data_IF_375199409658
#
_entry.id   IF_375199409658
#
_cell.length_a   1.000
_cell.length_b   1.000
_cell.length_c   1.000
_cell.angle_alpha   90.00
_cell.angle_beta   90.00
_cell.angle_gamma   90.00
#
_symmetry.space_group_name_H-M   'P 1'
#
loop_
_entity.id
_entity.type
_entity.pdbx_description
1 polymer ?
#
# COMPACT_ATOMS: atom_id res chain seq x y z
N UNK A 1 0.87 8.30 15.35
CA UNK A 1 1.62 8.88 14.33
C UNK A 1 2.81 8.19 13.77
N UNK A 2 3.14 7.50 12.78
CA UNK A 2 4.48 6.88 12.24
C UNK A 2 4.59 7.39 11.16
N UNK A 3 6.00 6.93 11.07
CA UNK A 3 7.04 7.45 9.85
C UNK A 3 6.98 5.99 8.72
N UNK A 4 7.13 5.84 7.87
CA UNK A 4 6.88 4.95 7.01
C UNK A 4 8.44 4.93 5.90
N UNK A 5 9.32 4.09 6.87
CA UNK A 5 10.51 3.77 5.99
C UNK A 5 10.34 3.22 4.41
N UNK A 6 10.63 3.74 3.60
CA UNK A 6 10.77 3.07 2.36
C UNK A 6 12.19 2.45 1.99
N UNK A 7 12.26 0.87 1.59
CA UNK A 7 13.40 0.51 1.53
C UNK A 7 13.98 0.72 0.14
N UNK A 8 14.90 0.51 -0.89
CA UNK A 8 15.64 0.17 -2.21
C UNK A 8 16.30 -0.62 -2.12
N UNK A 9 16.85 -1.30 -3.46
CA UNK A 9 18.02 -2.10 -3.44
C UNK A 9 18.72 -1.98 -4.98
N UNK A 10 19.51 -1.46 -5.12
CA UNK A 10 19.90 -1.23 -6.52
C UNK A 10 21.38 -2.58 -6.64
N UNK A 11 20.96 -3.50 -7.79
CA UNK A 11 21.85 -4.58 -7.37
C UNK A 11 21.31 -5.79 -6.76
N UNK A 12 21.86 -7.03 -6.90
CA UNK A 12 21.46 -8.23 -6.24
C UNK A 12 21.95 -8.49 -4.58
N UNK A 13 21.22 -7.81 -3.69
CA UNK A 13 21.45 -8.01 -2.43
C UNK A 13 19.76 -7.75 -1.53
N UNK A 14 20.15 -7.34 -0.65
CA UNK A 14 18.96 -7.41 0.30
C UNK A 14 19.50 -6.27 1.71
N UNK A 15 18.53 -5.51 1.83
CA UNK A 15 18.37 -5.26 3.65
C UNK A 15 17.77 -6.17 4.14
N UNK A 16 17.92 -6.24 5.36
CA UNK A 16 17.41 -6.76 6.80
C UNK A 16 17.74 -6.11 7.84
N UNK A 17 16.20 -6.14 8.73
CA UNK A 17 16.49 -5.31 9.73
C UNK A 17 16.82 -6.56 10.69
N UNK A 18 18.02 -6.46 11.85
CA UNK A 18 18.71 -6.86 12.53
C UNK A 18 18.22 -6.15 13.85
N UNK A 19 17.99 -5.35 14.10
CA UNK A 19 17.44 -4.57 15.76
C UNK A 19 16.42 -3.34 15.47
N UNK A 20 15.89 -3.28 16.69
CA UNK A 20 14.68 -2.47 16.56
C UNK A 20 14.56 -1.92 17.96
N UNK A 21 14.31 -0.54 18.23
CA UNK A 21 13.97 -0.16 19.58
C UNK A 21 12.39 0.43 19.70
N UNK A 22 12.40 0.32 20.95
CA UNK A 22 10.68 1.23 21.21
C UNK A 22 10.62 2.57 20.60
N UNK A 23 9.48 3.02 20.28
CA UNK A 23 9.60 4.73 20.17
C UNK A 23 8.60 5.15 21.44
N UNK A 24 8.63 6.41 21.37
CA UNK A 24 8.15 7.32 22.59
C UNK A 24 6.84 6.85 23.33
N UNK A 25 6.05 6.55 22.69
CA UNK A 25 5.14 5.59 22.78
C UNK A 25 4.88 4.26 23.87
N UNK A 26 6.27 3.38 23.89
CA UNK A 26 6.66 1.82 24.17
C UNK A 26 6.65 1.61 23.05
N UNK A 27 6.06 1.81 22.17
CA UNK A 27 5.41 0.62 20.83
C UNK A 27 6.79 0.54 20.02
N UNK A 28 7.01 -0.77 18.92
CA UNK A 28 8.10 -1.15 18.04
C UNK A 28 7.60 -0.86 16.83
N UNK A 29 8.42 -0.75 15.84
CA UNK A 29 8.11 -0.95 14.33
C UNK A 29 6.97 -2.16 13.62
N UNK A 30 6.41 -1.92 13.11
CA UNK A 30 5.19 -2.97 12.90
C UNK A 30 5.52 -4.21 12.02
N UNK A 31 6.71 -3.82 11.37
CA UNK A 31 7.35 -5.38 10.53
C UNK A 31 8.65 -5.22 10.31
N UNK A 32 9.47 -5.78 10.18
CA UNK A 32 11.11 -6.18 9.94
C UNK A 32 10.90 -5.50 8.16
N UNK A 33 11.77 -4.80 7.96
CA UNK A 33 12.63 -4.70 5.99
C UNK A 33 12.95 -6.30 6.01
N UNK A 34 12.81 -6.87 4.93
CA UNK A 34 13.39 -7.70 3.99
C UNK A 34 13.25 -7.74 2.29
N UNK A 35 14.35 -6.54 2.36
CA UNK A 35 13.76 -6.32 1.08
C UNK A 35 15.40 -6.33 0.29
N UNK A 36 14.89 -7.23 -0.83
CA UNK A 36 16.13 -8.08 -1.51
C UNK A 36 16.03 -9.04 -2.49
N UNK A 37 16.62 -9.40 -2.77
CA UNK A 37 16.96 -11.00 -2.92
C UNK A 37 16.14 -11.91 -2.37
N UNK A 38 16.04 -11.72 -0.73
CA UNK A 38 15.23 -12.57 0.04
C UNK A 38 14.09 -12.19 0.18
N UNK A 39 13.22 -10.85 -0.28
CA UNK A 39 12.33 -10.42 -0.07
C UNK A 39 11.95 -9.44 -0.30
N UNK A 40 10.49 -8.96 -0.33
CA UNK A 40 9.61 -7.97 -0.90
C UNK A 40 9.38 -7.00 0.01
N UNK A 41 9.30 -6.79 1.51
CA UNK A 41 9.18 -6.56 2.48
C UNK A 41 9.97 -4.76 2.66
N UNK A 42 9.65 -4.05 1.82
CA UNK A 42 10.62 -3.23 1.36
C UNK A 42 10.21 -1.67 2.13
N UNK A 43 8.80 -1.99 2.78
CA UNK A 43 8.18 -1.19 4.32
C UNK A 43 8.66 -1.27 5.44
N UNK A 44 8.83 -0.30 6.34
CA UNK A 44 8.53 -0.49 8.27
C UNK A 44 8.16 0.50 8.21
N UNK A 45 6.70 0.41 8.90
CA UNK A 45 6.16 1.98 10.22
C UNK A 45 6.89 1.98 11.43
N UNK A 46 7.76 3.26 11.28
CA UNK A 46 8.35 3.34 12.40
C UNK A 46 7.97 4.14 13.58
N UNK A 47 7.40 3.75 14.65
CA UNK A 47 7.55 5.08 15.94
C UNK A 47 7.97 6.17 15.95
N UNK A 48 7.57 7.22 16.19
CA UNK A 48 8.22 8.12 16.37
C UNK A 48 9.42 8.12 17.72
N UNK A 49 10.80 8.49 17.45
CA UNK A 49 11.96 8.41 18.53
C UNK A 49 12.40 6.67 18.33
N UNK A 50 11.53 5.50 17.66
CA UNK A 50 12.26 4.55 17.39
C UNK A 50 13.08 4.71 16.41
N UNK A 51 14.58 3.11 16.61
CA UNK A 51 15.24 3.05 16.06
C UNK A 51 14.88 2.11 15.35
N UNK A 52 15.73 1.77 13.88
CA UNK A 52 16.00 0.40 13.40
C UNK A 52 17.09 0.15 12.98
N UNK A 53 18.01 -0.86 13.35
CA UNK A 53 19.31 -1.39 12.50
C UNK A 53 19.18 -1.85 11.79
N UNK A 54 19.20 -1.78 10.24
CA UNK A 54 19.58 -2.93 9.12
C UNK A 54 20.71 -2.64 8.73
N UNK A 55 20.61 -4.34 8.48
CA UNK A 55 21.51 -4.85 7.62
C UNK A 55 21.85 -5.04 5.86
N UNK A 56 22.99 -4.74 5.10
CA UNK A 56 23.51 -5.27 3.68
C UNK A 56 23.56 -6.81 3.92
N UNK A 57 22.92 -7.50 3.29
CA UNK A 57 23.47 -8.58 2.63
C UNK A 57 23.49 -9.25 1.38
N UNK A 58 24.78 -9.10 0.57
CA UNK A 58 25.14 -9.06 -0.62
C UNK A 58 24.60 -10.28 -0.74
N UNK A 59 24.16 -10.46 -2.28
CA UNK A 59 23.99 -12.24 -2.54
C UNK A 59 25.16 -12.57 -3.40
N UNK A 60 25.34 -13.95 -2.88
CA UNK A 60 26.43 -14.82 -3.98
C UNK A 60 26.74 -14.46 -5.45
N UNK A 61 28.40 -13.83 -5.34
CA UNK A 61 28.51 -13.34 -6.62
C UNK A 61 28.53 -11.61 -6.39
N UNK A 62 28.16 -11.09 -5.40
CA UNK A 62 27.77 -9.52 -5.55
C UNK A 62 28.56 -9.16 -3.90
N UNK A 63 29.05 -7.46 -4.39
CA UNK A 63 29.99 -7.10 -2.89
C UNK A 63 28.73 -5.74 -2.22
N UNK A 64 28.63 -5.34 -1.57
CA UNK A 64 28.34 -4.12 -0.50
C UNK A 64 29.15 -3.41 -1.28
N UNK A 65 28.61 -2.15 -2.33
CA UNK A 65 29.19 -0.94 -2.52
C UNK A 65 29.39 0.07 -1.84
N UNK A 66 28.16 0.15 -1.07
CA UNK A 66 27.37 1.41 -0.29
C UNK A 66 26.15 1.50 0.25
N UNK A 67 25.97 2.36 0.93
CA UNK A 67 24.27 3.18 1.06
C UNK A 67 24.03 4.64 0.28
N UNK A 68 23.23 4.72 -0.41
CA UNK A 68 22.96 5.47 -1.42
C UNK A 68 22.12 6.51 -0.71
N UNK A 69 21.14 6.87 -0.21
CA UNK A 69 20.22 7.09 0.69
C UNK A 69 19.94 7.16 2.21
N UNK A 70 19.56 7.47 3.24
CA UNK A 70 19.12 7.70 4.28
C UNK A 70 20.19 7.13 5.25
N UNK A 71 21.48 6.45 4.98
CA UNK A 71 23.02 6.04 5.51
C UNK A 71 23.95 6.52 4.63
N UNK A 72 25.10 6.41 5.43
CA UNK A 72 26.30 7.06 4.37
C UNK A 72 27.42 6.18 4.35
N UNK A 73 28.27 5.86 3.66
CA UNK A 73 29.36 4.89 4.05
C UNK A 73 29.38 3.15 3.75
N UNK A 74 30.57 3.07 3.79
CA UNK A 74 30.36 1.28 3.40
C UNK A 74 30.36 0.44 4.56
N UNK A 75 29.80 0.75 5.77
CA UNK A 75 29.44 -0.08 7.08
C UNK A 75 28.15 -0.83 6.34
N UNK A 76 28.27 -2.28 6.77
CA UNK A 76 27.31 -2.82 6.19
C UNK A 76 25.63 -2.44 7.19
N UNK A 77 26.00 -1.92 8.20
CA UNK A 77 25.06 -1.60 9.00
C UNK A 77 24.65 0.19 8.73
N UNK A 78 23.35 -0.29 8.91
CA UNK A 78 23.06 1.35 8.84
C UNK A 78 21.81 1.45 10.12
N UNK A 79 21.61 2.46 10.74
CA UNK A 79 20.74 2.51 11.56
C UNK A 79 19.81 3.75 11.11
N UNK A 80 18.54 3.58 10.98
CA UNK A 80 17.88 4.71 10.65
C UNK A 80 16.89 4.96 12.19
N UNK A 81 16.73 6.49 12.58
CA UNK A 81 15.75 6.86 13.65
C UNK A 81 14.73 7.74 12.79
N UNK A 82 13.67 7.23 13.13
CA UNK A 82 12.11 8.04 13.25
C UNK A 82 12.16 9.11 13.74
N UNK A 83 12.26 10.16 12.97
CA UNK A 83 11.98 11.99 13.30
C UNK A 83 10.22 11.65 14.06
N UNK A 84 10.36 12.88 15.10
CA UNK A 84 9.46 13.19 15.75
C UNK A 84 8.01 13.14 15.47
N UNK A 85 7.79 13.31 13.74
CA UNK A 85 6.93 13.99 13.05
C UNK A 85 6.55 12.61 11.94
N UNK A 86 5.04 12.90 11.25
CA UNK A 86 4.74 11.89 10.22
C UNK A 86 5.22 12.39 9.01
N UNK A 87 5.95 11.21 8.54
CA UNK A 87 6.55 11.66 7.42
C UNK A 87 7.44 9.98 6.82
N UNK A 88 7.54 10.72 5.32
CA UNK A 88 8.83 9.35 4.42
C UNK A 88 10.29 8.88 4.79
N UNK A 89 10.57 8.26 5.26
CA UNK A 89 12.57 7.84 5.62
C UNK A 89 12.86 6.91 4.06
N UNK A 90 13.44 7.53 3.45
CA UNK A 90 13.92 6.36 2.64
C UNK A 90 15.36 5.72 2.43
N UNK A 91 15.69 4.62 2.63
CA UNK A 91 17.17 4.06 3.09
C UNK A 91 17.35 2.52 1.84
N UNK A 92 18.39 3.03 0.72
CA UNK A 92 18.85 2.33 -0.23
C UNK A 92 20.15 2.08 -0.33
N UNK A 93 20.57 0.93 -1.21
CA UNK A 93 21.94 -0.23 -0.89
C UNK A 93 22.22 -0.20 -2.62
N UNK A 94 23.10 -0.04 -2.66
CA UNK A 94 23.56 -0.38 -3.87
C UNK A 94 24.74 -2.11 -3.66
N UNK A 95 24.50 -2.89 -4.44
CA UNK A 95 25.43 -4.02 -4.51
C UNK A 95 26.05 -4.09 -5.90
N UNK A 96 27.27 -4.75 -5.68
CA UNK A 96 27.87 -4.91 -7.26
C UNK A 96 28.40 -6.03 -7.65
N UNK A 97 27.96 -6.52 -8.85
CA UNK A 97 28.85 -8.34 -8.94
C UNK A 97 30.54 -8.28 -8.68
N UNK A 98 30.95 -9.27 -8.28
CA UNK A 98 32.41 -9.15 -7.97
C UNK A 98 33.17 -8.99 -9.19
N UNK A 99 32.46 -9.82 -10.49
CA UNK A 99 33.02 -9.49 -11.98
C UNK A 99 31.92 -8.75 -12.50
N UNK A 100 32.26 -7.63 -12.88
CA UNK A 100 31.11 -6.41 -13.66
C UNK A 100 31.56 -6.80 -14.96
N UNK A 101 30.03 -6.99 -15.92
CA UNK A 101 30.00 -6.74 -17.19
C UNK A 101 30.01 -5.06 -17.17
N UNK A 102 30.91 -4.38 -17.50
CA UNK A 102 31.19 -3.25 -17.72
C UNK A 102 30.52 -2.53 -18.54
N UNK A 103 29.96 -3.22 -19.61
CA UNK A 103 29.20 -3.00 -20.76
C UNK A 103 27.37 -2.91 -20.63
N UNK A 104 27.34 -3.32 -19.36
CA UNK A 104 25.98 -3.55 -18.95
C UNK A 104 25.64 -2.88 -17.65
N UNK A 105 25.11 -1.76 -17.64
CA UNK A 105 24.48 -0.81 -16.71
C UNK A 105 23.16 -0.23 -17.15
N UNK A 106 22.51 -1.28 -15.88
CA UNK A 106 20.92 -0.65 -15.42
C UNK A 106 20.80 1.04 -14.70
N UNK A 107 19.71 1.58 -15.26
CA UNK A 107 19.47 2.93 -14.68
C UNK A 107 18.23 2.52 -14.27
N UNK A 108 17.03 2.63 -13.18
CA UNK A 108 16.09 3.08 -12.36
C UNK A 108 15.67 4.55 -12.20
N UNK A 109 15.44 5.06 -12.98
CA UNK A 109 14.66 6.42 -12.03
C UNK A 109 14.00 5.83 -11.13
N UNK A 110 13.63 7.17 -10.17
CA UNK A 110 12.28 7.07 -9.57
C UNK A 110 10.74 7.00 -9.64
N UNK A 111 10.26 5.96 -9.33
CA UNK A 111 9.06 5.73 -9.64
C UNK A 111 8.09 6.69 -9.46
N UNK A 112 7.36 6.80 -10.13
CA UNK A 112 6.26 7.61 -9.54
C UNK A 112 4.56 7.25 -9.78
N UNK A 113 3.48 6.99 -8.93
CA UNK A 113 2.27 6.74 -9.12
C UNK A 113 1.16 7.89 -8.81
N UNK A 114 0.77 8.36 -9.58
CA UNK A 114 -0.34 9.88 -9.36
C UNK A 114 -2.02 8.55 -9.34
N UNK A 115 -2.25 8.67 -8.60
CA UNK A 115 -3.35 8.43 -7.65
C UNK A 115 -4.55 9.12 -7.17
N UNK A 116 -5.99 8.80 -7.91
CA UNK A 116 -7.47 9.68 -7.28
C UNK A 116 -7.82 8.84 -7.08
N UNK A 117 -8.92 9.12 -6.02
CA UNK A 117 -9.83 8.03 -5.15
C UNK A 117 -11.10 8.78 -4.97
N UNK A 118 -12.14 8.03 -5.35
CA UNK A 118 -13.66 8.39 -5.50
C UNK A 118 -14.07 7.17 -4.91
N UNK A 119 -15.15 7.67 -4.00
CA UNK A 119 -15.89 6.74 -2.65
C UNK A 119 -15.04 5.88 -2.50
N UNK A 120 -14.22 5.72 -2.23
CA UNK A 120 -13.06 4.78 -1.62
C UNK A 120 -12.39 3.79 -3.10
N UNK A 121 -13.13 4.37 -4.10
CA UNK A 121 -12.74 3.42 -5.51
C UNK A 121 -10.98 4.27 -6.38
N UNK A 122 -9.80 3.26 -6.21
CA UNK A 122 -8.71 3.96 -6.52
C UNK A 122 -8.16 4.02 -8.31
N UNK A 123 -7.99 4.94 -8.57
CA UNK A 123 -7.45 4.87 -10.20
C UNK A 123 -6.13 5.23 -10.08
N UNK A 124 -5.49 5.15 -10.55
CA UNK A 124 -4.03 5.77 -10.95
C UNK A 124 -2.87 5.31 -12.42
N UNK A 125 -1.72 6.18 -12.40
CA UNK A 125 -0.85 6.36 -13.77
C UNK A 125 0.46 5.54 -13.20
N UNK A 126 0.95 4.75 -13.35
CA UNK A 126 2.32 4.29 -13.01
C UNK A 126 3.40 5.02 -14.06
N UNK A 127 4.35 5.72 -13.98
CA UNK A 127 5.08 6.01 -14.59
C UNK A 127 6.40 5.48 -14.10
N UNK A 128 7.19 5.17 -15.20
CA UNK A 128 8.28 4.17 -14.91
C UNK A 128 9.26 4.76 -15.92
N UNK A 129 10.78 5.33 -15.77
CA UNK A 129 11.99 5.51 -16.80
C UNK A 129 13.32 4.65 -16.71
N UNK A 130 13.92 5.03 -16.84
CA UNK A 130 15.67 4.35 -17.32
C UNK A 130 15.70 3.82 -17.74
N UNK A 131 17.24 3.50 -18.33
CA UNK A 131 17.77 3.15 -19.40
C UNK A 131 19.04 1.83 -18.82
N UNK A 132 19.05 1.00 -19.77
CA UNK A 132 19.93 -0.04 -19.62
C UNK A 132 21.01 0.32 -21.00
N UNK A 133 22.22 0.04 -20.95
CA UNK A 133 23.52 0.20 -21.96
C UNK A 133 23.44 -1.05 -23.16
N UNK A 134 23.25 -2.47 -22.70
CA UNK A 134 22.59 -3.48 -23.89
C UNK A 134 21.50 -3.48 -23.81
N UNK A 135 21.03 -4.29 -24.66
CA UNK A 135 19.75 -4.79 -25.24
C UNK A 135 18.90 -5.94 -24.38
N UNK A 136 18.32 -5.63 -24.09
CA UNK A 136 17.33 -6.14 -22.65
C UNK A 136 16.22 -6.81 -22.96
N UNK A 137 15.56 -7.75 -22.47
CA UNK A 137 14.19 -8.51 -22.25
C UNK A 137 13.94 -7.76 -20.22
N UNK A 138 13.41 -6.85 -20.30
CA UNK A 138 13.08 -6.64 -19.06
C UNK A 138 11.70 -6.75 -18.06
N UNK A 139 11.38 -7.21 -17.03
CA UNK A 139 10.46 -7.93 -16.27
C UNK A 139 10.63 -6.99 -15.23
N UNK A 140 9.19 -6.17 -15.24
CA UNK A 140 8.63 -4.78 -14.19
C UNK A 140 7.55 -5.91 -13.55
N UNK A 141 7.65 -5.56 -12.52
CA UNK A 141 6.83 -6.22 -10.78
C UNK A 141 6.18 -4.77 -10.13
N UNK A 142 4.72 -4.98 -10.36
CA UNK A 142 4.33 -3.61 -8.74
C UNK A 142 3.44 -4.66 -8.26
N UNK A 143 4.09 -4.41 -6.82
CA UNK A 143 3.52 -5.72 -6.00
C UNK A 143 2.97 -4.57 -4.79
N UNK A 144 2.35 -4.74 -3.44
CA UNK A 144 2.59 -4.60 -2.14
C UNK A 144 3.30 -5.02 -1.90
N UNK A 145 4.28 -4.25 -0.64
CA UNK A 145 5.42 -4.53 0.25
C UNK A 145 4.90 -6.24 1.29
N UNK A 146 5.83 -6.67 1.27
CA UNK A 146 5.22 -8.48 1.49
C UNK A 146 4.43 -9.39 0.37
N UNK A 147 3.55 -8.44 -0.56
CA UNK A 147 2.81 -9.12 -1.14
C UNK A 147 3.29 -9.69 -2.40
N UNK A 148 2.28 -10.52 -3.15
CA UNK A 148 2.46 -10.69 -4.39
C UNK A 148 2.08 -9.33 -5.54
N UNK A 149 2.83 -9.91 -6.76
CA UNK A 149 2.54 -9.07 -7.74
C UNK A 149 0.97 -8.68 -8.46
N UNK A 150 1.13 -6.96 -8.38
CA UNK A 150 -0.30 -6.45 -8.44
C UNK A 150 -0.18 -6.37 -9.93
N UNK A 151 0.80 -6.13 -10.82
CA UNK A 151 1.05 -5.49 -11.90
C UNK A 151 2.49 -6.49 -12.47
N UNK A 152 2.44 -6.92 -13.91
CA UNK A 152 3.71 -7.70 -14.13
C UNK A 152 3.50 -6.81 -15.52
N UNK A 153 4.68 -6.42 -16.31
CA UNK A 153 4.98 -5.74 -17.72
C UNK A 153 6.69 -6.08 -18.53
N UNK A 154 6.25 -6.95 -19.74
CA UNK A 154 8.01 -7.39 -20.21
C UNK A 154 7.72 -5.82 -20.85
N UNK A 155 8.94 -5.62 -21.31
CA UNK A 155 9.72 -4.33 -21.69
C UNK A 155 11.21 -4.98 -22.75
N UNK A 156 10.96 -4.91 -23.92
CA UNK A 156 12.25 -4.75 -24.83
C UNK A 156 13.04 -3.02 -24.51
N UNK A 157 14.00 -3.10 -24.14
CA UNK A 157 14.52 -2.05 -24.13
C UNK A 157 16.57 -2.44 -25.14
N UNK A 158 16.51 -0.78 -25.44
CA UNK A 158 17.41 -0.69 -26.74
C UNK A 158 18.23 0.79 -25.75
N UNK A 159 18.63 0.92 -25.24
CA UNK A 159 19.07 2.10 -24.34
C UNK A 159 17.85 2.81 -23.45
N UNK A 160 17.38 4.11 -23.85
CA UNK A 160 16.40 4.39 -22.65
C UNK A 160 15.22 3.91 -22.68
N UNK A 161 14.17 3.82 -21.60
CA UNK A 161 13.32 2.87 -21.96
C UNK A 161 11.79 3.86 -21.08
N UNK A 162 10.81 3.74 -21.13
CA UNK A 162 9.75 4.20 -20.56
C UNK A 162 8.28 3.56 -20.51
N UNK A 163 7.87 3.41 -19.34
CA UNK A 163 6.35 2.36 -19.10
C UNK A 163 5.49 3.29 -18.50
N UNK A 164 4.46 3.79 -19.04
CA UNK A 164 3.33 4.12 -18.00
C UNK A 164 2.05 2.86 -18.11
N UNK A 165 1.31 2.90 -17.16
CA UNK A 165 0.33 1.61 -17.26
C UNK A 165 -0.66 2.11 -16.29
N UNK A 166 -2.09 2.13 -16.43
CA UNK A 166 -3.15 2.32 -15.73
C UNK A 166 -3.36 1.44 -14.30
N UNK A 167 -3.48 1.38 -13.06
CA UNK A 167 -3.76 1.07 -11.56
C UNK A 167 -5.11 1.18 -11.48
N UNK A 168 -5.95 0.42 -11.81
CA UNK A 168 -7.53 0.11 -11.61
C UNK A 168 -7.63 -0.97 -11.48
N UNK A 169 -9.37 -1.31 -10.90
CA UNK A 169 -9.76 -2.28 -10.72
C UNK A 169 -9.90 -3.02 -12.75
N UNK A 170 -9.61 -4.37 -12.30
CA UNK A 170 -9.74 -5.31 -14.30
C UNK A 170 -8.50 -5.17 -14.25
N UNK A 171 -7.44 -4.06 -14.11
CA UNK A 171 -5.93 -4.53 -14.73
C UNK A 171 -5.07 -4.93 -14.09
N UNK A 172 -5.33 -5.02 -12.60
CA UNK A 172 -4.53 -5.75 -11.82
C UNK A 172 -5.19 -6.81 -11.21
N UNK A 173 -4.06 -7.75 -10.98
CA UNK A 173 -4.48 -9.11 -10.51
C UNK A 173 -5.52 -9.59 -9.81
N UNK A 174 -6.00 -10.56 -9.86
CA UNK A 174 -7.26 -11.04 -8.51
C UNK A 174 -8.39 -10.19 -8.76
N UNK A 175 -8.62 -8.91 -9.91
CA UNK A 175 -9.45 -8.10 -9.42
C UNK A 175 -9.10 -7.00 -8.71
N UNK A 176 -7.61 -7.38 -8.37
CA UNK A 176 -7.50 -6.25 -7.11
C UNK A 176 -7.99 -4.75 -7.49
N UNK A 177 -8.12 -3.95 -6.35
CA UNK A 177 -8.03 -2.61 -6.53
C UNK A 177 -7.10 -1.75 -6.05
N UNK A 178 -6.86 -0.58 -6.51
CA UNK A 178 -5.74 0.36 -5.63
C UNK A 178 -6.19 1.06 -4.84
N UNK A 179 -4.87 0.74 -3.58
CA UNK A 179 -5.27 2.09 -2.37
C UNK A 179 -4.46 2.53 -1.94
N UNK A 180 -4.32 3.46 -1.14
CA UNK A 180 -3.38 4.55 -0.52
C UNK A 180 -2.48 3.45 0.13
N UNK A 181 -0.84 4.20 0.31
CA UNK A 181 0.24 3.61 0.85
C UNK A 181 1.15 2.99 0.12
N UNK A 182 2.37 2.18 0.43
CA UNK A 182 3.50 1.83 -0.39
C UNK A 182 3.18 0.77 -1.53
N UNK A 183 4.00 0.50 -2.36
CA UNK A 183 3.96 -0.36 -3.66
C UNK A 183 5.55 -0.21 -3.98
N UNK A 184 5.90 -1.56 -3.90
CA UNK A 184 7.39 -2.29 -4.50
C UNK A 184 7.19 -2.39 -5.92
N UNK A 185 8.39 -1.38 -6.32
CA UNK A 185 8.68 -2.18 -7.80
C UNK A 185 9.78 -2.86 -7.97
N UNK A 186 10.03 -3.91 -8.83
CA UNK A 186 11.22 -4.91 -8.77
C UNK A 186 11.55 -4.81 -10.62
N UNK A 187 12.70 -4.01 -11.15
CA UNK A 187 13.04 -4.74 -12.25
C UNK A 187 13.86 -6.00 -12.39
N UNK A 188 13.95 -6.64 -13.05
CA UNK A 188 14.81 -7.72 -13.17
C UNK A 188 14.53 -8.13 -14.78
N UNK A 189 15.88 -8.87 -15.39
CA UNK A 189 15.70 -9.28 -17.08
C UNK A 189 17.32 -10.12 -17.11
N UNK A 190 17.30 -10.14 -18.37
CA UNK A 190 18.25 -10.57 -18.99
C UNK A 190 19.33 -9.33 -20.35
N UNK A 191 20.10 -9.35 -20.77
CA UNK A 191 20.74 -8.50 -21.86
C UNK A 191 21.44 -9.74 -22.25
N UNK A 192 20.74 -10.37 -23.42
CA UNK A 192 21.61 -11.75 -24.17
C UNK A 192 21.17 -13.04 -22.69
N UNK A 193 22.23 -13.93 -22.43
CA UNK A 193 22.52 -14.23 -21.21
C UNK A 193 22.67 -13.54 -20.14
N UNK A 194 23.54 -12.68 -19.98
CA UNK A 194 23.58 -11.52 -18.72
C UNK A 194 22.61 -11.52 -18.07
N UNK A 195 22.45 -11.96 -16.57
CA UNK A 195 21.10 -11.32 -15.66
C UNK A 195 21.42 -9.78 -15.29
N UNK A 196 20.18 -9.49 -15.71
CA UNK A 196 19.95 -7.26 -15.82
C UNK A 196 20.51 -7.48 -14.01
N UNK A 197 21.44 -6.79 -13.51
CA UNK A 197 21.41 -6.78 -11.97
C UNK A 197 19.85 -6.04 -11.54
N UNK A 198 19.22 -6.40 -10.08
CA UNK A 198 17.82 -6.43 -9.81
C UNK A 198 17.93 -5.08 -9.10
N UNK A 199 16.82 -4.01 -9.81
CA UNK A 199 16.40 -2.92 -9.66
C UNK A 199 15.14 -2.86 -8.64
N UNK A 200 15.08 -2.56 -7.30
CA UNK A 200 14.23 -2.15 -6.34
C UNK A 200 13.44 -0.96 -5.98
N UNK A 201 12.50 -0.56 -6.26
CA UNK A 201 12.25 1.09 -5.65
C UNK A 201 10.81 0.89 -4.91
N UNK A 202 11.04 1.26 -3.53
CA UNK A 202 9.74 1.79 -3.02
C UNK A 202 8.86 2.99 -3.41
N UNK A 203 7.36 3.24 -3.85
CA UNK A 203 6.64 4.54 -4.03
C UNK A 203 5.64 4.56 -3.12
N UNK A 204 5.64 6.02 -2.56
CA UNK A 204 4.36 5.57 -1.81
C UNK A 204 3.36 6.80 -2.57
N UNK A 205 1.84 6.20 -2.52
CA UNK A 205 0.70 6.65 -2.85
C UNK A 205 -0.03 7.48 -1.70
N UNK A 206 -0.32 8.83 -1.51
CA UNK A 206 -0.91 9.41 -0.41
C UNK A 206 -2.45 8.80 0.05
N UNK A 207 -2.27 9.05 1.07
CA UNK A 207 -4.28 9.22 1.28
C UNK A 207 -4.92 10.45 0.56
N UNK A 208 -6.12 9.94 0.54
CA UNK A 208 -7.03 11.37 0.45
C UNK A 208 -7.89 11.58 1.60
N UNK A 209 -7.85 13.01 2.14
CA UNK A 209 -8.05 13.36 3.62
C UNK A 209 -8.57 12.80 3.87
N UNK A 210 -10.24 12.82 3.08
CA UNK A 210 -11.66 12.52 3.74
C UNK A 210 -11.07 10.41 3.77
N UNK A 211 -10.25 9.58 4.15
CA UNK A 211 -9.78 8.00 3.81
C UNK A 211 -10.39 7.33 2.63
N UNK A 212 -9.59 6.43 3.21
CA UNK A 212 -10.51 4.79 1.94
C UNK A 212 -10.81 3.55 2.76
N UNK A 213 -12.01 3.32 2.52
CA UNK A 213 -12.90 1.95 2.88
C UNK A 213 -12.19 1.15 1.75
N UNK A 214 -11.02 -0.31 2.82
CA UNK A 214 -11.53 -1.15 2.33
C UNK A 214 -11.95 -2.29 1.56
N UNK A 215 -12.81 -2.46 2.96
CA UNK A 215 -13.94 -3.62 2.93
C UNK A 215 -15.38 -2.63 3.62
N UNK A 216 -16.45 -3.22 2.93
CA UNK A 216 -17.65 -2.89 3.44
C UNK A 216 -18.62 -4.05 3.53
N UNK A 217 -19.61 -3.99 4.66
CA UNK A 217 -20.64 -5.38 4.06
C UNK A 217 -21.66 -5.12 4.75
N UNK A 218 -22.69 -5.25 4.58
CA UNK A 218 -23.80 -5.36 5.43
C UNK A 218 -24.02 -6.74 6.64
N UNK A 219 -24.20 -6.16 7.70
CA UNK A 219 -24.81 -7.26 8.72
C UNK A 219 -26.08 -6.90 9.73
N UNK A 220 -26.37 -8.42 10.41
CA UNK A 220 -28.21 -8.25 11.35
C UNK A 220 -27.50 -8.03 12.74
N UNK A 221 -26.26 -7.41 13.11
CA UNK A 221 -25.97 -6.74 14.42
C UNK A 221 -24.39 -6.08 14.07
N UNK A 222 -24.40 -5.46 15.50
CA UNK A 222 -22.87 -4.13 15.37
C UNK A 222 -22.02 -5.38 15.16
N UNK A 223 -20.83 -4.85 14.35
CA UNK A 223 -20.13 -5.00 14.59
C UNK A 223 -19.80 -6.84 14.48
N UNK A 224 -20.96 -7.30 13.37
CA UNK A 224 -21.25 -8.44 13.26
C UNK A 224 -20.69 -9.09 11.65
N UNK A 225 -20.49 -10.40 11.60
CA UNK A 225 -20.12 -11.07 10.38
C UNK A 225 -21.10 -10.58 9.26
N UNK A 226 -20.91 -10.44 7.91
CA UNK A 226 -21.32 -10.33 6.69
C UNK A 226 -22.38 -11.36 6.46
N UNK A 227 -23.34 -10.41 6.15
CA UNK A 227 -24.83 -11.31 5.82
C UNK A 227 -25.21 -10.59 4.84
N UNK A 228 -25.71 -11.15 3.22
CA UNK A 228 -26.17 -10.61 2.17
C UNK A 228 -26.47 -11.69 1.56
N UNK A 229 -27.78 -11.57 1.18
CA UNK A 229 -28.60 -10.79 1.79
C UNK A 229 -29.01 -11.03 3.40
N UNK A 230 -29.73 -9.70 3.62
CA UNK A 230 -29.85 -9.64 5.05
C UNK A 230 -31.39 -10.52 5.16
N UNK A 231 -31.59 -11.08 5.94
CA UNK A 231 -33.05 -12.37 6.26
C UNK A 231 -34.17 -11.33 6.55
N UNK A 232 -35.03 -11.72 5.94
CA UNK A 232 -36.86 -11.29 6.41
C UNK A 232 -37.20 -11.61 7.92
N UNK A 233 -37.45 -10.83 8.20
CA UNK A 233 -37.39 -10.67 9.48
C UNK A 233 -36.45 -10.02 10.63
N UNK A 234 -35.80 -9.43 9.91
CA UNK A 234 -34.62 -9.19 10.56
C UNK A 234 -34.79 -8.00 11.19
N UNK A 235 -34.68 -7.19 12.45
CA UNK A 235 -35.07 -6.20 13.63
C UNK A 235 -34.23 -4.95 12.94
N UNK A 236 -33.21 -5.20 12.78
CA UNK A 236 -31.72 -4.76 12.45
C UNK A 236 -31.12 -4.79 11.28
N UNK A 237 -30.33 -3.70 10.96
CA UNK A 237 -29.55 -3.83 9.68
C UNK A 237 -28.26 -2.74 10.02
N UNK A 238 -27.46 -3.71 9.81
CA UNK A 238 -25.85 -3.18 9.98
C UNK A 238 -24.91 -2.75 8.89
N UNK A 239 -24.36 -1.42 8.76
CA UNK A 239 -23.15 -1.55 7.47
C UNK A 239 -21.97 -1.38 8.74
N UNK A 240 -20.94 -2.03 8.41
CA UNK A 240 -19.58 -2.37 8.71
C UNK A 240 -18.53 -1.43 7.58
N UNK A 241 -17.94 -0.79 8.48
CA UNK A 241 -16.81 -0.21 7.40
C UNK A 241 -15.35 -0.58 7.68
N UNK A 242 -14.45 -0.91 7.25
CA UNK A 242 -13.20 -1.08 7.84
C UNK A 242 -12.44 -0.48 6.75
N UNK A 243 -11.84 0.68 7.13
CA UNK A 243 -10.84 1.49 6.48
C UNK A 243 -9.52 1.16 5.87
N UNK A 244 -9.23 1.33 4.91
CA UNK A 244 -7.22 1.56 4.19
C UNK A 244 -6.80 2.39 5.32
N UNK A 245 -7.23 3.64 4.97
CA UNK A 245 -6.52 4.97 5.85
C UNK A 245 -7.48 6.08 6.55
N UNK A 246 -7.63 5.99 7.34
CA UNK A 246 -8.71 6.70 8.15
C UNK A 246 -8.68 7.92 7.47
N UNK A 247 -9.55 8.90 8.00
CA UNK A 247 -10.48 10.37 7.62
C UNK A 247 -9.26 11.22 8.53
N UNK A 248 -8.83 12.12 7.95
CA UNK A 248 -8.02 13.45 8.64
C UNK A 248 -8.95 14.62 8.79
N UNK A 249 -9.67 14.23 8.57
CA UNK A 249 -10.37 15.92 7.88
C UNK A 249 -12.35 15.64 8.89
N UNK A 250 -12.30 16.42 9.45
CA UNK A 250 -14.19 16.23 9.69
C UNK A 250 -14.32 15.67 10.70
N UNK A 251 -15.63 15.73 10.98
CA UNK A 251 -16.52 14.21 11.56
C UNK A 251 -16.60 13.23 10.46
N UNK A 252 -16.86 11.97 11.21
CA UNK A 252 -17.37 10.98 10.34
C UNK A 252 -18.88 10.51 10.35
N UNK A 253 -19.45 11.28 9.51
CA UNK A 253 -21.14 10.48 9.13
C UNK A 253 -21.53 9.52 8.83
N UNK A 254 -22.55 8.83 8.75
CA UNK A 254 -23.16 7.68 7.98
C UNK A 254 -24.76 7.92 8.05
N UNK A 255 -25.03 8.42 6.93
CA UNK A 255 -26.23 8.74 6.54
C UNK A 255 -27.21 7.53 6.08
N UNK A 256 -28.16 7.33 6.55
CA UNK A 256 -29.12 6.45 5.74
C UNK A 256 -30.66 6.90 5.28
N UNK A 257 -30.73 6.09 4.58
CA UNK A 257 -31.89 6.30 3.15
C UNK A 257 -32.67 4.93 3.06
N UNK A 258 -33.92 5.30 3.24
CA UNK A 258 -34.94 4.06 2.82
C UNK A 258 -34.92 3.87 1.67
N UNK A 259 -36.17 2.91 1.38
CA UNK A 259 -36.36 2.68 0.03
C UNK A 259 -36.65 3.20 -1.05
N UNK A 260 -37.63 4.51 -0.31
CA UNK A 260 -37.81 5.40 -1.40
C UNK A 260 -36.78 6.68 -1.50
N UNK A 261 -35.59 6.32 -1.09
CA UNK A 261 -34.53 6.93 -0.82
C UNK A 261 -34.69 8.35 -0.20
N UNK A 262 -35.69 8.62 0.92
CA UNK A 262 -35.93 9.11 1.67
C UNK A 262 -34.79 9.09 2.89
N UNK A 263 -34.36 10.38 3.87
CA UNK A 263 -33.44 10.06 4.91
C UNK A 263 -34.03 9.69 6.09
N UNK A 264 -33.10 8.71 6.65
CA UNK A 264 -33.79 8.28 7.97
C UNK A 264 -32.89 8.47 9.11
N UNK A 265 -31.83 9.08 8.93
CA UNK A 265 -30.84 9.78 9.73
C UNK A 265 -29.56 9.52 9.70
N UNK A 266 -28.81 10.56 10.23
CA UNK A 266 -27.38 10.66 10.01
C UNK A 266 -26.53 10.55 11.73
N UNK A 267 -25.93 9.14 11.70
CA UNK A 267 -25.24 9.35 12.70
C UNK A 267 -23.87 9.58 12.69
N UNK A 268 -23.48 10.40 14.05
CA UNK A 268 -21.90 10.89 13.62
C UNK A 268 -20.86 9.58 14.48
N UNK A 269 -19.61 9.59 13.67
CA UNK A 269 -18.86 8.27 14.53
C UNK A 269 -17.60 8.51 14.85
N UNK A 270 -17.06 7.79 15.67
CA UNK A 270 -15.61 8.07 16.15
C UNK A 270 -14.85 7.42 15.34
N UNK A 271 -13.63 8.10 15.37
CA UNK A 271 -12.84 7.84 14.13
C UNK A 271 -11.82 6.11 14.17
N UNK A 272 -11.97 5.13 14.11
CA UNK A 272 -11.69 4.30 14.09
C UNK A 272 -11.50 3.13 13.45
N UNK A 273 -10.25 2.50 13.08
CA UNK A 273 -9.83 1.57 11.91
C UNK A 273 -11.11 0.70 11.55
N UNK A 274 -12.09 0.49 12.23
CA UNK A 274 -13.67 -0.47 11.70
C UNK A 274 -14.56 0.65 12.74
N UNK A 275 -15.84 1.13 11.72
CA UNK A 275 -16.66 1.29 12.04
C UNK A 275 -18.20 1.04 11.42
N UNK A 276 -19.06 0.45 12.97
CA UNK A 276 -20.29 0.45 12.49
C UNK A 276 -21.62 0.77 12.89
N UNK A 277 -22.50 1.09 12.08
CA UNK A 277 -23.89 1.75 11.47
C UNK A 277 -24.76 1.16 11.46
N UNK A 278 -26.15 0.96 12.28
CA UNK A 278 -27.35 0.49 11.75
C UNK A 278 -28.37 1.39 12.39
N UNK A 279 -29.06 1.03 11.40
CA UNK A 279 -30.47 1.08 11.74
C UNK A 279 -31.65 0.00 12.20
N UNK A 280 -33.20 0.13 13.30
CA UNK A 280 -33.86 -0.65 13.46
C UNK A 280 -33.85 -0.47 14.61
N UNK A 281 -34.25 -1.26 16.07
CA UNK A 281 -35.06 -1.33 16.95
C UNK A 281 -35.54 -2.88 17.94
N UNK A 282 -35.75 -2.39 18.91
CA UNK A 282 -36.29 -4.27 19.53
C UNK A 282 -37.24 -4.52 18.83
N UNK A 283 -38.21 -3.80 18.18
CA UNK A 283 -39.68 -4.15 18.02
C UNK A 283 -39.61 -3.74 16.42
N UNK A 284 -40.17 -4.63 15.42
CA UNK A 284 -40.58 -4.40 13.87
C UNK A 284 -39.52 -4.90 13.06
N UNK A 285 -40.11 -5.96 12.24
CA UNK A 285 -38.59 -6.33 11.14
C UNK A 285 -38.79 -5.61 10.36
N UNK A 286 -37.55 -5.20 9.62
CA UNK A 286 -36.86 -4.19 8.81
C UNK A 286 -37.49 -4.43 7.27
N UNK A 287 -38.62 -3.56 6.47
CA UNK A 287 -39.11 -3.69 5.60
C UNK A 287 -38.29 -4.27 4.22
N UNK A 288 -38.02 -5.74 3.87
CA UNK A 288 -37.76 -5.76 2.56
C UNK A 288 -37.48 -5.12 1.58
N UNK A 289 -36.14 -5.37 0.71
CA UNK A 289 -35.67 -3.98 -0.01
C UNK A 289 -34.26 -3.49 0.09
N UNK A 290 -34.10 -2.87 -0.69
CA UNK A 290 -32.70 -1.88 -0.88
C UNK A 290 -32.20 -1.09 -0.27
N UNK A 291 -31.83 -0.52 0.95
CA UNK A 291 -31.64 0.55 1.84
C UNK A 291 -30.32 0.86 0.96
N UNK A 292 -29.94 2.52 1.48
CA UNK A 292 -28.61 2.77 1.20
C UNK A 292 -27.74 3.69 2.44
N UNK A 293 -26.88 3.22 2.68
CA UNK A 293 -25.96 4.26 3.83
C UNK A 293 -24.70 4.60 3.16
N UNK A 294 -24.50 6.33 3.60
CA UNK A 294 -23.72 7.18 3.02
C UNK A 294 -22.43 7.33 3.93
N UNK A 295 -21.66 7.02 4.05
CA UNK A 295 -20.44 7.41 4.57
C UNK A 295 -19.71 8.76 4.06
N UNK A 296 -19.44 9.61 4.63
CA UNK A 296 -18.85 11.01 4.70
C UNK A 296 -17.39 10.91 5.80
N UNK A 297 -16.46 12.22 5.34
CA UNK A 297 -15.92 12.72 5.93
C UNK A 297 -15.91 14.66 6.35
N UNK A 298 -15.66 15.43 6.65
CA UNK A 298 -15.78 16.43 7.12
C UNK A 298 -16.69 16.58 5.24
N UNK A 299 -17.71 16.07 5.31
CA UNK A 299 -18.36 16.32 4.07
C UNK A 299 -18.58 15.64 2.48
N UNK A 300 -17.22 15.19 2.60
CA UNK A 300 -16.75 14.49 1.48
C UNK A 300 -17.11 13.20 1.60
N UNK A 301 -17.63 12.13 -0.10
CA UNK A 301 -18.27 10.97 0.35
C UNK A 301 -16.90 10.54 0.15
N UNK A 302 -16.93 9.24 1.30
CA UNK A 302 -16.10 8.09 1.45
C UNK A 302 -16.23 6.75 0.66
N UNK A 303 -18.04 6.88 1.11
CA UNK A 303 -18.30 4.85 0.54
C UNK A 303 -19.80 5.06 0.51
N UNK A 304 -20.03 4.38 -1.01
CA UNK A 304 -21.96 4.27 -0.44
C UNK A 304 -21.84 2.81 -0.42
N UNK A 305 -22.65 2.00 0.58
CA UNK A 305 -23.19 0.76 0.71
C UNK A 305 -25.18 0.46 0.21
N UNK A 306 -25.05 0.06 -0.47
CA UNK A 306 -26.41 -1.06 -0.79
C UNK A 306 -26.72 -2.01 -0.13
N UNK A 307 -27.78 -2.18 0.70
CA UNK A 307 -28.05 -3.67 1.36
C UNK A 307 -29.16 -4.03 1.11
N UNK A 308 -29.09 -5.20 0.66
CA UNK A 308 -30.65 -5.63 0.24
C UNK A 308 -31.17 -6.94 1.18
N UNK A 309 -32.58 -6.35 1.94
CA UNK A 309 -33.13 -7.06 2.52
C UNK A 309 -34.24 -8.19 1.75
N UNK A 310 -33.71 -9.60 2.04
CA UNK A 310 -34.73 -10.63 1.23
C UNK A 310 -36.26 -10.57 1.63
#
# INVERSE_FOLDING_TARGET
MQTSLLTGVEGNGSIVTVASTRGLAGALPRQPVKCGVQGTACLSEIPPGATMTMKAVPAPGYKFAGWKTGCTGRSLTCTFTAGGSVGTGSVSAEFVPLKPNRALVVRLQTPSISAKFKASVGKGLLNVKGSITLPAKLRLQLRRPGGGPLLTKNIRAVGGFSLKSLLKKGNLAGGAQLFPGAFVLSLTGTAGNTPVPLQMKTVFVKSPREGVVRKSYPSTREDGPRVNPIPRGSSQLWAVFQFETQPISGPITATWYDLKGKLVGTITKNNRPMISTGIGGATGAIPSGTYKVVLKAGGKLIKTVRIRVA
#
